data_IF_194947427810
#
_entry.id   IF_194947427810
#
_cell.length_a   1.000
_cell.length_b   1.000
_cell.length_c   1.000
_cell.angle_alpha   90.00
_cell.angle_beta   90.00
_cell.angle_gamma   90.00
#
_symmetry.space_group_name_H-M   'P 1'
#
loop_
_entity.id
_entity.type
_entity.pdbx_description
1 polymer ?
#
# COMPACT_ATOMS: atom_id res chain seq x y z
N UNK A 1 -29.90 78.27 22.53
CA UNK A 1 -30.64 77.95 23.52
C UNK A 1 -31.06 76.63 24.73
N UNK A 2 -30.84 76.61 25.81
CA UNK A 2 -31.36 76.28 26.85
C UNK A 2 -31.98 75.04 26.72
N UNK A 3 -31.91 73.96 27.92
CA UNK A 3 -31.89 74.20 29.52
C UNK A 3 -31.56 72.93 29.73
N UNK A 4 -30.90 71.97 30.14
CA UNK A 4 -30.92 72.34 31.84
C UNK A 4 -31.95 71.28 32.55
N UNK A 5 -31.58 70.18 33.16
CA UNK A 5 -31.93 70.02 34.56
C UNK A 5 -31.08 68.77 35.34
N UNK A 6 -30.52 68.62 36.63
CA UNK A 6 -29.98 67.54 37.10
C UNK A 6 -31.27 66.83 38.39
N UNK A 7 -30.85 65.91 38.63
CA UNK A 7 -31.94 65.07 39.86
C UNK A 7 -30.66 64.35 40.26
N UNK A 8 -30.17 64.32 41.64
CA UNK A 8 -29.81 63.56 42.33
C UNK A 8 -30.65 62.62 43.29
N UNK A 9 -30.63 61.38 43.06
CA UNK A 9 -31.02 60.84 44.33
C UNK A 9 -29.95 59.36 45.05
N UNK A 10 -29.39 59.49 45.96
CA UNK A 10 -29.05 58.70 46.80
C UNK A 10 -28.92 57.37 46.67
N UNK A 11 -27.29 57.06 47.62
CA UNK A 11 -26.61 55.72 47.42
C UNK A 11 -27.50 54.84 48.68
N UNK A 12 -27.32 53.37 47.72
CA UNK A 12 -27.83 51.98 48.69
C UNK A 12 -26.31 51.01 48.47
N UNK A 13 -25.74 51.01 49.40
CA UNK A 13 -24.42 50.14 49.60
C UNK A 13 -25.03 48.79 49.60
N UNK A 14 -24.86 47.76 49.01
CA UNK A 14 -25.20 46.41 48.91
C UNK A 14 -24.20 45.86 48.75
N UNK A 15 -23.96 45.11 50.27
CA UNK A 15 -22.28 44.39 50.61
C UNK A 15 -22.78 42.92 49.92
N UNK A 16 -21.96 42.87 48.59
CA UNK A 16 -22.00 41.53 48.04
C UNK A 16 -20.80 40.44 48.77
N UNK A 17 -21.65 39.54 49.65
CA UNK A 17 -20.56 38.09 49.79
C UNK A 17 -20.38 37.44 49.07
N UNK A 18 -18.55 37.69 48.40
CA UNK A 18 -18.11 36.68 47.93
C UNK A 18 -18.37 35.40 48.42
N UNK A 19 -19.00 34.79 47.17
CA UNK A 19 -19.11 32.70 47.63
C UNK A 19 -17.66 32.68 46.73
N UNK A 20 -16.77 32.04 47.16
CA UNK A 20 -16.03 31.26 46.23
C UNK A 20 -16.25 30.23 46.05
N UNK A 21 -16.60 29.81 44.67
CA UNK A 21 -17.46 28.79 43.98
C UNK A 21 -15.76 28.15 43.46
N UNK A 22 -15.57 26.47 43.71
CA UNK A 22 -14.23 26.32 42.88
C UNK A 22 -15.13 25.88 41.92
N UNK A 23 -14.65 26.12 40.51
CA UNK A 23 -15.08 25.74 39.09
C UNK A 23 -14.04 24.52 39.06
N UNK A 24 -14.76 23.38 39.07
CA UNK A 24 -14.04 22.04 38.90
C UNK A 24 -14.04 22.05 37.34
N UNK A 25 -12.74 22.30 37.21
CA UNK A 25 -11.74 21.61 35.83
C UNK A 25 -12.57 20.37 35.44
N UNK A 26 -13.14 20.59 34.72
CA UNK A 26 -13.94 19.48 33.33
C UNK A 26 -12.29 18.98 33.43
N UNK A 27 -12.23 17.76 33.57
CA UNK A 27 -11.27 16.65 32.54
C UNK A 27 -11.56 16.60 31.52
N UNK A 28 -11.09 17.49 30.35
CA UNK A 28 -11.42 16.78 29.20
C UNK A 28 -10.39 15.40 29.02
N UNK A 29 -11.38 14.56 28.83
CA UNK A 29 -10.93 13.44 28.88
C UNK A 29 -10.28 13.40 27.12
N UNK A 30 -8.71 13.34 26.53
CA UNK A 30 -8.34 13.26 25.34
C UNK A 30 -9.06 12.50 24.43
N UNK A 31 -9.47 13.59 23.54
CA UNK A 31 -10.42 13.01 22.32
C UNK A 31 -9.61 11.88 21.78
N UNK A 32 -10.21 10.70 22.05
CA UNK A 32 -9.88 9.39 21.18
C UNK A 32 -9.43 9.74 20.04
N UNK A 33 -8.28 9.88 19.27
CA UNK A 33 -7.55 9.83 17.77
C UNK A 33 -8.05 8.47 17.38
N UNK A 34 -8.81 8.78 16.03
CA UNK A 34 -9.67 8.26 15.35
C UNK A 34 -8.14 7.60 14.94
N UNK A 35 -8.04 5.94 15.01
CA UNK A 35 -7.18 5.64 14.20
C UNK A 35 -7.00 5.80 12.57
N UNK A 36 -6.09 5.97 12.24
CA UNK A 36 -6.58 6.02 10.82
C UNK A 36 -6.67 4.88 10.02
N UNK A 37 -7.68 4.71 9.32
CA UNK A 37 -7.74 3.82 8.61
C UNK A 37 -6.26 3.28 7.55
N UNK A 38 -6.96 1.45 7.80
CA UNK A 38 -5.60 1.09 7.51
C UNK A 38 -4.03 2.02 7.53
N UNK A 39 -3.74 2.31 9.08
CA UNK A 39 -2.96 2.42 9.31
C UNK A 39 -1.72 1.44 9.90
N UNK A 40 -1.48 0.99 8.82
CA UNK A 40 -0.15 -0.22 8.50
C UNK A 40 1.12 0.46 8.75
N UNK A 41 1.73 -0.18 9.80
CA UNK A 41 2.97 0.66 9.27
C UNK A 41 4.73 -0.52 9.64
N UNK A 42 6.00 -0.03 9.69
CA UNK A 42 6.37 -1.17 9.77
C UNK A 42 6.19 -2.06 11.24
N UNK A 43 6.33 -1.64 12.26
CA UNK A 43 6.53 -1.92 13.73
C UNK A 43 5.04 -3.22 13.99
N UNK A 44 3.90 -2.17 13.31
CA UNK A 44 2.18 -3.22 13.27
C UNK A 44 2.97 -4.76 12.21
N UNK A 45 3.54 -4.49 11.16
CA UNK A 45 3.81 -5.67 10.29
C UNK A 45 5.11 -6.45 10.82
N UNK A 46 5.69 -5.70 11.17
CA UNK A 46 6.92 -6.77 12.11
C UNK A 46 6.46 -7.28 13.33
N UNK A 47 5.57 -7.32 13.70
CA UNK A 47 4.89 -7.71 15.50
C UNK A 47 3.63 -8.09 15.32
N UNK A 48 3.21 -8.40 14.32
CA UNK A 48 1.77 -8.98 13.44
C UNK A 48 1.93 -10.75 13.34
N UNK A 49 1.19 -11.85 14.05
CA UNK A 49 0.68 -12.77 13.77
C UNK A 49 -0.23 -12.57 12.62
N UNK A 50 0.57 -13.45 11.83
CA UNK A 50 -0.68 -13.81 10.79
C UNK A 50 -1.67 -14.44 11.24
N UNK A 51 -2.92 -14.35 11.77
CA UNK A 51 -4.04 -14.23 12.61
C UNK A 51 -5.24 -13.74 11.88
N UNK A 52 -5.86 -12.75 12.22
CA UNK A 52 -7.14 -12.19 12.18
C UNK A 52 -7.06 -11.07 10.75
N UNK A 53 -5.20 -11.17 10.68
CA UNK A 53 -5.15 -10.17 10.16
C UNK A 53 -4.21 -10.57 8.72
N UNK A 54 -3.69 -10.40 7.74
CA UNK A 54 -2.76 -10.81 7.01
C UNK A 54 -2.25 -9.69 6.15
N UNK A 55 -1.28 -9.17 6.53
CA UNK A 55 -0.25 -7.77 6.33
C UNK A 55 0.48 -7.35 5.18
N UNK A 56 0.82 -9.02 5.07
CA UNK A 56 1.75 -9.07 3.53
C UNK A 56 1.68 -9.69 2.69
N UNK A 57 2.31 -9.94 1.64
CA UNK A 57 2.33 -10.84 0.70
C UNK A 57 2.15 -12.45 1.47
N UNK A 58 3.25 -12.73 2.16
CA UNK A 58 3.60 -13.92 3.12
C UNK A 58 2.86 -14.21 4.15
N UNK A 59 2.06 -12.97 4.92
CA UNK A 59 1.31 -13.00 6.06
C UNK A 59 2.38 -12.06 7.02
N UNK A 60 3.48 -12.74 7.12
CA UNK A 60 4.55 -11.48 7.68
C UNK A 60 5.50 -11.31 7.14
N UNK A 61 6.57 -10.23 7.57
CA UNK A 61 8.05 -10.36 6.64
C UNK A 61 8.83 -11.56 6.67
N UNK A 62 8.27 -12.37 7.64
CA UNK A 62 9.26 -14.24 7.58
C UNK A 62 9.03 -14.96 6.36
N UNK A 63 7.37 -14.06 5.50
CA UNK A 63 7.31 -14.95 4.16
C UNK A 63 6.47 -15.88 4.40
N UNK A 64 6.30 -17.03 5.82
CA UNK A 64 6.45 -18.42 5.57
C UNK A 64 4.82 -18.45 5.23
N UNK A 65 3.41 -17.68 5.06
CA UNK A 65 2.41 -18.24 4.48
C UNK A 65 1.48 -18.58 5.29
N UNK A 66 1.90 -18.86 6.80
CA UNK A 66 1.34 -19.72 7.79
C UNK A 66 0.61 -18.97 8.54
N UNK A 67 -0.84 -19.41 8.97
CA UNK A 67 -1.61 -18.53 9.64
C UNK A 67 -1.73 -19.28 11.51
N UNK A 68 -1.12 -18.60 12.11
CA UNK A 68 -1.43 -18.95 13.30
C UNK A 68 -2.81 -19.34 14.15
N UNK A 69 -4.26 -18.86 13.68
CA UNK A 69 -5.82 -19.95 13.31
C UNK A 69 -5.43 -21.09 14.03
N UNK A 70 -6.61 -21.63 14.83
CA UNK A 70 -6.38 -23.27 14.81
C UNK A 70 -8.33 -23.62 15.11
N UNK A 71 -8.88 -22.72 14.68
CA UNK A 71 -10.03 -23.52 14.25
C UNK A 71 -10.14 -24.17 13.24
N UNK A 72 -9.58 -24.24 12.34
CA UNK A 72 -9.42 -25.19 11.29
C UNK A 72 -8.42 -25.75 11.00
N UNK A 73 -8.56 -27.33 11.63
CA UNK A 73 -7.56 -28.37 11.89
C UNK A 73 -8.08 -29.61 11.08
N UNK A 74 -7.45 -30.60 11.73
CA UNK A 74 -7.47 -31.75 10.75
C UNK A 74 -9.05 -32.64 11.74
N UNK A 75 -9.44 -32.07 12.42
CA UNK A 75 -10.87 -32.40 13.12
C UNK A 75 -11.85 -31.33 12.32
N UNK A 76 -11.78 -30.53 12.24
CA UNK A 76 -13.19 -29.32 11.97
C UNK A 76 -13.06 -29.03 10.32
N UNK A 77 -11.90 -29.51 9.54
CA UNK A 77 -11.84 -29.15 8.61
C UNK A 77 -12.98 -29.82 7.53
N UNK A 78 -13.70 -30.37 7.88
CA UNK A 78 -14.76 -31.24 7.02
C UNK A 78 -16.08 -30.74 7.36
N UNK A 79 -15.87 -29.53 8.05
CA UNK A 79 -17.34 -29.05 8.85
C UNK A 79 -17.09 -27.14 8.02
N UNK A 80 -16.08 -26.75 7.10
CA UNK A 80 -16.39 -25.93 6.35
C UNK A 80 -17.36 -25.79 5.58
N UNK A 81 -17.69 -24.67 5.31
CA UNK A 81 -18.79 -24.44 4.49
C UNK A 81 -18.48 -23.15 3.52
N UNK A 82 -18.86 -22.48 2.52
CA UNK A 82 -18.52 -21.19 2.02
C UNK A 82 -19.51 -20.04 2.29
N UNK A 83 -18.39 -18.84 3.24
CA UNK A 83 -19.45 -18.11 3.96
C UNK A 83 -19.88 -17.25 2.54
N UNK A 84 -19.21 -16.90 1.83
CA UNK A 84 -19.75 -16.00 1.12
C UNK A 84 -18.63 -16.00 -0.47
N UNK A 85 -19.11 -15.39 -1.41
CA UNK A 85 -18.35 -15.69 -3.00
C UNK A 85 -18.36 -14.06 -3.87
N UNK A 86 -17.34 -13.51 -4.06
CA UNK A 86 -17.39 -12.60 -5.45
C UNK A 86 -16.82 -12.80 -6.62
N UNK A 87 -17.48 -12.26 -7.88
CA UNK A 87 -17.08 -12.46 -9.06
C UNK A 87 -16.34 -11.13 -8.98
N UNK A 88 -14.85 -11.48 -9.78
CA UNK A 88 -13.57 -10.40 -9.86
C UNK A 88 -14.48 -9.92 -11.53
N UNK A 89 -15.29 -10.16 -12.12
CA UNK A 89 -15.41 -10.39 -13.46
C UNK A 89 -14.46 -10.40 -14.95
N UNK A 90 -13.79 -11.45 -14.09
CA UNK A 90 -12.68 -11.84 -15.67
C UNK A 90 -12.63 -13.51 -15.38
N UNK A 91 -12.29 -13.73 -16.99
CA UNK A 91 -12.48 -15.35 -17.22
C UNK A 91 -10.60 -15.38 -17.81
N UNK A 92 -9.87 -14.44 -17.07
CA UNK A 92 -8.63 -14.72 -17.34
C UNK A 92 -7.93 -15.31 -15.70
N UNK A 93 -6.68 -15.66 -15.58
CA UNK A 93 -5.73 -16.36 -14.57
C UNK A 93 -6.54 -15.01 -13.54
N UNK A 94 -6.33 -15.77 -12.00
CA UNK A 94 -6.47 -14.61 -11.03
C UNK A 94 -5.12 -15.37 -9.95
N UNK A 95 -3.84 -14.59 -10.10
CA UNK A 95 -2.95 -14.98 -9.37
C UNK A 95 -2.76 -14.47 -7.68
N UNK A 96 -3.77 -13.29 -7.61
CA UNK A 96 -3.51 -12.70 -6.27
C UNK A 96 -3.57 -13.66 -5.16
N UNK A 97 -2.37 -12.96 -4.27
CA UNK A 97 -2.79 -13.08 -2.46
C UNK A 97 -3.68 -11.91 -2.13
N UNK A 98 -4.80 -12.32 -1.24
CA UNK A 98 -5.55 -11.10 -0.51
C UNK A 98 -4.62 -10.61 0.75
N UNK A 99 -4.74 -9.41 0.75
CA UNK A 99 -3.82 -8.27 2.17
C UNK A 99 -5.64 -8.05 2.88
N UNK A 100 -5.32 -8.55 3.77
CA UNK A 100 -6.88 -8.73 4.74
C UNK A 100 -6.32 -7.40 6.33
N UNK A 101 -6.44 -6.36 6.34
CA UNK A 101 -6.13 -4.97 6.97
C UNK A 101 -7.62 -4.56 7.68
N UNK A 102 -7.89 -4.11 9.25
CA UNK A 102 -9.19 -3.96 9.69
C UNK A 102 -10.13 -4.55 9.23
N UNK A 103 -10.24 -5.86 8.90
CA UNK A 103 -11.11 -6.27 7.96
C UNK A 103 -11.70 -5.62 6.76
N UNK A 104 -11.10 -5.34 6.13
CA UNK A 104 -10.72 -5.25 4.38
C UNK A 104 -10.13 -5.86 4.25
N UNK A 105 -10.39 -6.34 3.21
CA UNK A 105 -9.64 -7.47 1.70
C UNK A 105 -9.39 -6.95 0.77
N UNK A 106 -8.21 -6.38 0.34
CA UNK A 106 -7.90 -5.93 -0.93
C UNK A 106 -7.29 -7.23 -1.79
N UNK A 107 -7.97 -7.15 -3.24
CA UNK A 107 -7.20 -8.36 -3.99
C UNK A 107 -7.67 -7.49 -5.32
N UNK A 108 -6.27 -8.09 -6.29
CA UNK A 108 -6.11 -7.95 -7.39
C UNK A 108 -7.09 -9.10 -8.72
N UNK A 109 -7.38 -8.66 -9.46
CA UNK A 109 -7.72 -9.36 -10.81
C UNK A 109 -6.89 -8.81 -12.14
N UNK A 110 -7.20 -9.77 -12.93
CA UNK A 110 -6.65 -9.57 -14.49
C UNK A 110 -6.80 -7.74 -14.99
N UNK A 111 -5.63 -7.38 -15.47
CA UNK A 111 -5.25 -6.26 -16.01
C UNK A 111 -5.27 -5.24 -14.64
N UNK A 112 -4.53 -5.61 -13.69
CA UNK A 112 -4.23 -5.17 -12.23
C UNK A 112 -5.30 -3.83 -11.60
N UNK A 113 -6.67 -4.13 -12.19
CA UNK A 113 -7.91 -4.12 -11.36
C UNK A 113 -7.87 -4.70 -9.74
N UNK A 114 -7.86 -3.46 -8.88
CA UNK A 114 -8.12 -3.75 -7.47
C UNK A 114 -9.49 -3.34 -7.01
N UNK A 115 -10.30 -4.53 -6.16
CA UNK A 115 -10.96 -4.69 -5.33
C UNK A 115 -10.70 -4.09 -3.96
N UNK A 116 -11.56 -3.50 -3.17
CA UNK A 116 -11.56 -3.51 -1.71
C UNK A 116 -12.85 -4.46 -1.52
N UNK A 117 -12.97 -5.65 -0.48
CA UNK A 117 -14.04 -6.34 -0.25
C UNK A 117 -14.02 -5.90 1.45
N UNK A 118 -15.28 -6.03 2.17
CA UNK A 118 -15.61 -6.34 3.62
C UNK A 118 -15.25 -7.95 3.37
N UNK A 119 -13.95 -8.20 4.48
CA UNK A 119 -13.90 -9.42 4.56
C UNK A 119 -14.67 -10.42 5.21
N UNK A 120 -15.73 -10.14 6.36
CA UNK A 120 -16.69 -10.51 6.36
C UNK A 120 -17.61 -11.25 6.22
N UNK A 121 -18.14 -10.39 4.85
CA UNK A 121 -19.40 -10.24 3.99
C UNK A 121 -19.28 -10.24 2.61
N UNK A 122 -18.13 -10.22 1.63
CA UNK A 122 -17.61 -9.99 0.60
C UNK A 122 -18.65 -8.67 -0.11
N UNK A 123 -19.05 -7.82 0.82
CA UNK A 123 -19.40 -7.13 0.12
C UNK A 123 -18.24 -6.06 -0.72
N UNK A 124 -19.02 -5.33 -2.03
CA UNK A 124 -18.08 -4.51 -2.19
C UNK A 124 -17.95 -3.05 -1.91
N UNK A 125 -16.90 -2.74 -1.46
CA UNK A 125 -16.49 -0.88 -1.04
C UNK A 125 -16.26 -0.15 -2.03
N UNK A 126 -14.89 -0.83 -2.93
CA UNK A 126 -15.04 0.18 -3.82
C UNK A 126 -13.91 -0.85 -5.21
N UNK A 127 -13.73 -0.63 -6.25
CA UNK A 127 -12.81 -1.30 -7.08
C UNK A 127 -12.55 0.03 -7.85
N UNK A 128 -10.82 -0.36 -8.33
CA UNK A 128 -10.39 0.63 -8.94
C UNK A 128 -9.71 -0.11 -10.20
N UNK A 129 -10.35 0.60 -11.57
CA UNK A 129 -9.58 0.24 -12.76
C UNK A 129 -8.47 1.51 -13.50
N UNK A 130 -6.94 0.43 -13.28
CA UNK A 130 -6.40 1.49 -14.24
C UNK A 130 -6.31 2.02 -15.64
N UNK A 131 -7.74 1.39 -16.14
CA UNK A 131 -7.48 2.17 -17.48
C UNK A 131 -6.01 1.88 -18.59
N UNK A 132 -6.05 0.31 -18.56
CA UNK A 132 -4.66 -0.17 -18.87
C UNK A 132 -5.19 -0.35 -20.67
N UNK A 133 -3.98 0.27 -21.70
CA UNK A 133 -4.25 0.43 -22.98
C UNK A 133 -4.07 -1.69 -23.33
N UNK A 134 -5.03 -2.44 -23.57
CA UNK A 134 -5.32 -3.59 -24.08
C UNK A 134 -4.33 -4.40 -24.45
N UNK A 135 -3.67 -3.18 -26.16
CA UNK A 135 -2.25 -3.70 -26.56
C UNK A 135 -1.05 -3.55 -25.74
N UNK A 136 -0.91 -3.46 -24.29
CA UNK A 136 0.41 -3.97 -22.86
C UNK A 136 0.38 -5.87 -23.29
N UNK A 137 -0.73 -6.25 -23.30
CA UNK A 137 -1.02 -7.49 -23.02
C UNK A 137 -0.13 -8.75 -23.83
N UNK A 138 0.57 -7.99 -25.22
CA UNK A 138 1.07 -8.49 -25.25
C UNK A 138 3.13 -8.35 -24.91
N UNK A 139 3.16 -7.75 -24.39
CA UNK A 139 4.40 -7.79 -24.00
C UNK A 139 4.49 -8.69 -22.36
N UNK A 140 3.49 -9.25 -21.97
CA UNK A 140 3.37 -9.92 -20.59
C UNK A 140 3.82 -11.44 -21.93
N UNK A 141 4.66 -12.20 -20.61
CA UNK A 141 4.92 -13.90 -20.93
C UNK A 141 3.62 -14.51 -20.54
N UNK A 142 3.01 -14.30 -19.64
CA UNK A 142 2.15 -15.54 -18.58
C UNK A 142 0.95 -14.76 -18.35
N UNK A 143 0.36 -14.25 -19.25
CA UNK A 143 -1.03 -13.70 -19.41
C UNK A 143 -0.89 -12.15 -18.25
N UNK A 144 -1.90 -11.31 -18.30
CA UNK A 144 -2.22 -9.91 -17.70
C UNK A 144 -2.44 -10.21 -16.26
N UNK A 145 -1.70 -11.31 -15.52
CA UNK A 145 -2.01 -11.22 -14.48
C UNK A 145 -1.56 -9.98 -13.23
N UNK A 146 -2.28 -10.21 -12.12
CA UNK A 146 -1.09 -9.69 -11.33
C UNK A 146 -1.12 -10.05 -9.95
N UNK A 147 -0.55 -9.95 -9.12
CA UNK A 147 -0.27 -11.40 -7.72
C UNK A 147 -0.36 -10.37 -6.60
N UNK A 148 -1.26 -9.24 -6.53
CA UNK A 148 -1.87 -8.61 -5.02
C UNK A 148 -1.06 -7.02 -4.91
N UNK A 149 -1.56 -6.44 -3.63
CA UNK A 149 -0.85 -5.26 -3.56
C UNK A 149 -0.37 -5.45 -2.35
N UNK A 150 0.34 -4.21 -1.93
CA UNK A 150 1.01 -4.04 -0.43
C UNK A 150 -0.37 -2.54 0.14
N UNK A 151 -0.36 -2.66 1.62
CA UNK A 151 -0.85 -1.58 2.71
C UNK A 151 0.07 -1.46 3.48
N UNK A 152 0.17 0.43 3.24
CA UNK A 152 0.69 1.00 4.33
C UNK A 152 0.27 2.43 4.42
N UNK A 153 0.26 2.74 5.65
CA UNK A 153 0.44 4.56 5.64
C UNK A 153 -1.35 4.80 5.30
N UNK A 154 -2.31 4.18 5.08
CA UNK A 154 -3.52 4.59 4.93
C UNK A 154 -3.86 4.15 3.35
N UNK A 155 -2.27 3.58 2.54
CA UNK A 155 -2.96 3.95 1.28
C UNK A 155 -2.45 1.83 0.70
N UNK A 156 -3.31 1.91 -0.54
CA UNK A 156 -2.86 0.33 -1.36
C UNK A 156 -1.89 0.38 -2.37
N UNK A 157 -0.74 0.23 -2.64
CA UNK A 157 0.24 0.19 -3.51
C UNK A 157 0.22 -1.23 -4.72
N UNK A 158 -0.30 -0.28 -5.73
CA UNK A 158 -0.57 -2.00 -7.02
C UNK A 158 0.92 -1.30 -8.10
N UNK A 159 1.12 -2.37 -8.50
CA UNK A 159 2.11 -2.63 -9.88
C UNK A 159 0.69 -2.89 -10.88
N UNK A 160 0.90 -1.97 -11.68
CA UNK A 160 0.19 -1.85 -12.99
C UNK A 160 0.95 -2.28 -13.96
N UNK A 161 0.20 -3.53 -14.59
CA UNK A 161 0.90 -4.09 -16.10
C UNK A 161 1.87 -3.20 -17.05
N UNK A 162 1.28 -2.42 -17.27
CA UNK A 162 2.02 -1.07 -18.32
C UNK A 162 3.36 -0.46 -17.67
N UNK A 163 3.47 -0.80 -16.48
CA UNK A 163 4.61 -0.34 -16.04
C UNK A 163 4.85 0.99 -14.98
N UNK A 164 3.19 1.51 -14.58
CA UNK A 164 3.15 2.28 -13.21
C UNK A 164 3.42 1.90 -11.91
N UNK A 165 3.61 2.19 -10.98
CA UNK A 165 3.26 2.00 -9.63
C UNK A 165 2.19 3.08 -9.23
N UNK A 166 1.54 2.93 -8.48
CA UNK A 166 0.50 3.78 -8.03
C UNK A 166 0.07 3.42 -6.34
N UNK A 167 -0.53 4.64 -5.76
CA UNK A 167 -0.72 4.31 -4.48
C UNK A 167 -2.23 4.99 -4.79
N UNK A 168 -3.43 3.90 -3.96
CA UNK A 168 -4.64 4.59 -4.11
C UNK A 168 -4.48 4.51 -2.39
N UNK A 169 -5.61 5.45 -1.83
CA UNK A 169 -6.06 5.81 -0.74
C UNK A 169 -7.05 4.43 -0.16
N UNK A 170 -6.62 4.05 0.80
CA UNK A 170 -7.22 2.59 1.08
C UNK A 170 -8.88 2.82 1.50
N UNK A 171 -9.30 3.60 1.95
CA UNK A 171 -10.58 4.25 2.24
C UNK A 171 -11.81 4.13 1.07
N UNK A 172 -11.12 4.62 0.06
CA UNK A 172 -11.68 5.27 -1.10
C UNK A 172 -11.15 4.95 -2.64
N UNK A 173 -10.41 4.28 -2.43
CA UNK A 173 -9.93 3.65 -3.91
C UNK A 173 -9.67 4.84 -4.65
N UNK A 174 -9.49 6.29 -4.95
CA UNK A 174 -8.83 7.06 -5.63
C UNK A 174 -7.63 6.93 -5.79
N UNK A 175 -6.81 7.65 -6.96
CA UNK A 175 -5.39 7.35 -6.79
C UNK A 175 -4.67 8.73 -6.35
N UNK A 176 -3.91 8.65 -5.48
CA UNK A 176 -3.00 9.73 -4.58
C UNK A 176 -2.35 9.78 -5.06
N UNK A 177 -1.15 8.46 -5.94
CA UNK A 177 0.03 9.28 -6.65
C UNK A 177 0.31 7.77 -7.67
N UNK A 178 0.65 8.22 -9.28
CA UNK A 178 1.19 7.19 -10.05
C UNK A 178 2.74 7.46 -10.75
N UNK A 179 3.49 6.96 -11.29
CA UNK A 179 5.03 6.86 -11.21
C UNK A 179 5.07 5.59 -11.78
N UNK A 180 4.91 6.37 -13.37
CA UNK A 180 5.75 5.43 -14.70
C UNK A 180 7.45 5.09 -14.13
N UNK A 181 7.51 3.37 -14.05
CA UNK A 181 8.92 2.65 -13.22
C UNK A 181 9.83 2.20 -14.50
N UNK A 182 8.97 2.20 -15.44
CA UNK A 182 9.75 1.68 -16.39
C UNK A 182 9.48 2.58 -17.80
N UNK A 183 10.71 1.82 -18.92
CA UNK A 183 10.89 2.86 -20.30
C UNK A 183 9.99 1.68 -20.94
N UNK A 184 8.33 2.48 -20.90
CA UNK A 184 7.14 1.77 -21.89
C UNK A 184 7.73 1.92 -23.15
N UNK A 185 8.38 2.03 -23.83
CA UNK A 185 8.56 2.12 -25.45
C UNK A 185 9.25 0.24 -25.29
N UNK A 186 9.87 -0.21 -24.21
CA UNK A 186 10.44 -1.47 -24.36
C UNK A 186 9.70 -2.28 -23.36
N UNK A 187 9.65 -3.57 -23.62
CA UNK A 187 8.65 -4.95 -23.12
C UNK A 187 8.80 -5.01 -21.98
N UNK A 188 8.55 -3.74 -20.85
CA UNK A 188 8.86 -3.95 -19.77
C UNK A 188 7.26 -4.37 -18.89
N UNK A 189 6.79 -5.11 -17.94
CA UNK A 189 5.66 -5.43 -17.54
C UNK A 189 6.20 -5.35 -15.87
N UNK A 190 4.31 -5.67 -15.46
CA UNK A 190 5.07 -5.60 -13.93
C UNK A 190 3.67 -6.32 -13.30
N UNK A 191 3.71 -7.34 -13.08
CA UNK A 191 2.86 -8.64 -12.48
C UNK A 191 2.54 -8.80 -10.87
N UNK A 192 3.95 -8.74 -10.61
CA UNK A 192 4.78 -9.10 -9.07
C UNK A 192 3.69 -8.36 -7.58
N UNK A 193 3.27 -8.64 -6.62
CA UNK A 193 3.00 -7.77 -5.53
C UNK A 193 4.06 -6.64 -5.49
N UNK A 194 3.60 -5.64 -4.65
CA UNK A 194 5.01 -4.50 -4.22
C UNK A 194 4.61 -5.21 -2.91
N UNK A 195 6.08 -5.08 -2.19
CA UNK A 195 6.24 -5.23 -0.69
C UNK A 195 6.96 -3.77 -0.36
N UNK A 196 6.02 -3.39 1.23
CA UNK A 196 6.52 -2.26 1.93
C UNK A 196 7.58 -3.02 3.41
N UNK A 197 8.17 -1.70 3.47
CA UNK A 197 8.93 -1.53 4.42
C UNK A 197 9.52 -0.53 4.85
N UNK A 198 9.88 0.31 5.99
CA UNK A 198 10.64 1.45 6.36
C UNK A 198 10.02 3.13 5.46
N UNK A 199 8.74 3.06 5.49
CA UNK A 199 8.12 3.82 4.53
C UNK A 199 8.40 3.94 3.12
N UNK A 200 8.81 2.54 2.57
CA UNK A 200 8.82 2.69 1.45
C UNK A 200 8.57 1.47 0.60
N UNK A 201 8.24 1.72 -0.37
CA UNK A 201 7.13 0.93 -1.52
C UNK A 201 8.50 -0.01 -2.45
N UNK A 202 8.90 -1.04 -2.46
CA UNK A 202 9.44 -1.64 -3.44
C UNK A 202 8.55 -2.69 -4.68
N UNK A 203 9.23 -2.43 -5.62
CA UNK A 203 8.88 -3.25 -6.92
C UNK A 203 10.00 -3.42 -7.83
N UNK A 204 9.85 -4.04 -8.57
CA UNK A 204 10.60 -4.78 -9.91
C UNK A 204 9.73 -4.87 -10.98
N UNK A 205 9.86 -5.55 -12.24
CA UNK A 205 10.01 -5.88 -13.40
C UNK A 205 9.48 -6.90 -13.77
N UNK A 206 9.14 -7.52 -14.40
CA UNK A 206 8.79 -8.79 -15.60
C UNK A 206 9.37 -7.89 -17.14
N UNK A 207 9.70 -9.17 -18.44
CA UNK A 207 10.41 -8.79 -19.13
C UNK A 207 11.50 -9.11 -19.40
N UNK A 208 11.90 -10.02 -18.85
CA UNK A 208 13.59 -10.50 -18.67
C UNK A 208 13.83 -11.46 -20.13
N UNK A 209 12.69 -12.22 -20.58
CA UNK A 209 12.52 -12.98 -21.72
C UNK A 209 12.43 -12.05 -22.63
N UNK A 210 11.85 -11.04 -22.98
CA UNK A 210 11.78 -10.12 -24.06
C UNK A 210 13.07 -9.04 -24.00
N UNK A 211 14.02 -9.13 -23.18
CA UNK A 211 15.56 -8.71 -23.38
C UNK A 211 15.27 -7.34 -22.99
N UNK A 212 14.40 -7.18 -21.78
CA UNK A 212 14.82 -6.13 -20.53
C UNK A 212 15.03 -6.34 -19.29
N UNK A 213 15.98 -5.61 -19.33
CA UNK A 213 16.85 -5.64 -17.47
C UNK A 213 16.27 -5.60 -16.60
N UNK A 214 17.04 -6.26 -15.54
CA UNK A 214 15.83 -6.85 -13.85
C UNK A 214 16.13 -5.73 -13.41
N UNK A 215 15.37 -5.32 -12.21
CA UNK A 215 15.72 -4.28 -11.33
C UNK A 215 14.60 -4.43 -10.52
N UNK A 216 15.31 -3.80 -9.13
CA UNK A 216 14.24 -3.86 -8.00
C UNK A 216 14.31 -1.90 -7.62
N UNK A 217 13.32 -1.15 -7.33
CA UNK A 217 13.78 0.30 -7.04
C UNK A 217 12.77 0.02 -6.10
N UNK A 218 13.07 0.88 -4.74
CA UNK A 218 12.41 1.60 -4.11
C UNK A 218 11.81 3.08 -3.87
N UNK A 219 10.42 3.27 -3.75
CA UNK A 219 9.68 4.76 -4.24
C UNK A 219 9.69 5.24 -2.58
N UNK A 220 9.54 6.17 -2.34
CA UNK A 220 9.06 6.72 -0.90
C UNK A 220 7.56 6.80 -1.14
N UNK A 221 6.49 6.02 0.20
CA UNK A 221 5.43 5.83 0.22
C UNK A 221 4.20 6.86 0.04
N UNK A 222 4.98 8.10 0.44
CA UNK A 222 4.34 9.44 0.67
C UNK A 222 4.19 9.90 -0.65
N UNK A 223 5.53 10.11 -1.02
CA UNK A 223 5.44 11.03 -2.81
C UNK A 223 5.83 10.19 -3.93
N UNK A 224 5.77 9.01 -3.51
CA UNK A 224 6.05 8.13 -5.21
C UNK A 224 7.40 8.40 -5.83
N UNK A 225 8.65 9.45 -4.89
CA UNK A 225 9.73 9.54 -5.62
C UNK A 225 10.84 8.12 -5.67
N UNK A 226 11.51 7.62 -6.31
CA UNK A 226 12.59 7.55 -6.78
C UNK A 226 13.51 7.35 -5.35
N UNK A 227 13.86 6.39 -4.38
CA UNK A 227 14.57 6.41 -3.53
C UNK A 227 15.97 5.68 -3.73
N UNK A 228 15.99 4.70 -4.50
CA UNK A 228 16.79 3.82 -5.08
C UNK A 228 16.86 2.90 -6.00
N UNK A 229 17.56 2.75 -7.04
CA UNK A 229 17.52 1.16 -7.70
C UNK A 229 18.21 0.09 -7.87
N UNK A 230 18.20 -0.90 -7.78
CA UNK A 230 19.18 -1.93 -7.87
C UNK A 230 19.10 -2.83 -8.95
N UNK A 231 19.68 -2.77 -10.07
CA UNK A 231 19.61 -3.40 -11.67
C UNK A 231 20.23 -5.21 -10.90
N UNK A 232 19.61 -6.11 -11.36
CA UNK A 232 19.88 -7.17 -11.12
C UNK A 232 20.81 -8.32 -11.91
N UNK A 233 21.38 -7.78 -13.11
CA UNK A 233 22.11 -7.95 -13.95
C UNK A 233 22.89 -6.69 -14.63
N UNK A 234 24.52 -6.93 -15.04
CA UNK A 234 25.27 -5.22 -15.36
C UNK A 234 24.62 -4.75 -16.24
N UNK A 235 25.49 -3.46 -16.34
CA UNK A 235 25.24 -2.37 -17.50
C UNK A 235 25.49 -3.38 -18.90
N UNK A 236 25.09 -3.70 -19.82
CA UNK A 236 25.33 -4.25 -21.13
C UNK A 236 26.49 -3.42 -21.67
N UNK A 237 26.68 -1.69 -21.41
CA UNK A 237 27.78 -1.19 -22.03
C UNK A 237 28.80 -1.24 -21.17
N UNK A 238 28.86 -1.53 -20.17
CA UNK A 238 29.70 -1.95 -19.08
C UNK A 238 30.36 -0.32 -18.20
N UNK A 239 29.24 0.38 -18.48
CA UNK A 239 29.49 1.51 -17.32
C UNK A 239 28.63 1.48 -16.58
N UNK A 240 28.95 2.17 -15.37
CA UNK A 240 28.17 2.55 -14.41
C UNK A 240 27.05 3.34 -14.66
N UNK A 241 25.54 2.36 -13.72
CA UNK A 241 24.26 3.20 -14.21
C UNK A 241 23.94 4.62 -13.05
N UNK A 242 24.98 5.12 -12.49
CA UNK A 242 25.18 5.91 -11.14
C UNK A 242 23.97 5.29 -10.24
N UNK A 243 23.66 4.11 -10.11
CA UNK A 243 22.74 3.33 -9.05
C UNK A 243 23.41 2.48 -8.05
N UNK A 244 22.54 1.89 -6.96
CA UNK A 244 23.64 1.44 -5.85
C UNK A 244 23.79 0.05 -6.26
N UNK A 245 23.74 -0.28 -7.37
CA UNK A 245 24.10 -1.73 -7.86
C UNK A 245 25.62 -1.57 -8.53
N UNK A 246 26.33 -0.43 -8.99
CA UNK A 246 27.28 -0.49 -9.52
C UNK A 246 28.51 -1.10 -8.46
N UNK A 247 28.16 -0.81 -7.15
CA UNK A 247 29.01 -1.24 -6.39
C UNK A 247 29.38 -3.17 -6.49
N UNK A 248 28.48 -3.22 -6.36
CA UNK A 248 28.21 -4.57 -6.61
C UNK A 248 28.50 -5.12 -8.12
N UNK A 249 28.75 -4.49 -9.10
CA UNK A 249 29.10 -5.13 -10.15
C UNK A 249 30.67 -5.09 -10.62
N UNK A 250 31.40 -3.92 -9.53
CA UNK A 250 32.89 -3.82 -9.74
C UNK A 250 33.42 -4.91 -8.96
N UNK A 251 32.94 -5.78 -7.98
CA UNK A 251 33.43 -6.35 -6.81
C UNK A 251 33.14 -7.53 -8.09
N UNK A 252 32.22 -8.52 -8.07
CA UNK A 252 31.86 -9.97 -9.03
C UNK A 252 30.98 -9.64 -9.76
N UNK A 253 30.39 -8.82 -10.27
CA UNK A 253 29.14 -8.65 -11.15
C UNK A 253 30.35 -8.78 -13.11
N UNK A 254 31.13 -7.96 -13.06
CA UNK A 254 32.01 -8.00 -14.26
C UNK A 254 32.58 -9.37 -14.42
N UNK A 255 33.09 -9.99 -13.22
CA UNK A 255 33.68 -10.99 -13.18
C UNK A 255 32.98 -12.42 -13.83
N UNK A 256 31.76 -12.62 -13.15
CA UNK A 256 30.82 -13.77 -13.17
C UNK A 256 30.19 -13.94 -14.87
N UNK A 257 29.23 -12.56 -15.20
CA UNK A 257 28.79 -12.23 -16.42
C UNK A 257 29.76 -12.72 -17.79
N UNK A 258 31.17 -12.60 -17.54
CA UNK A 258 32.03 -12.86 -18.56
C UNK A 258 31.77 -11.23 -20.03
N UNK A 259 32.50 -12.00 -20.77
CA UNK A 259 32.68 -10.13 -22.04
C UNK A 259 31.69 -10.42 -22.81
N UNK A 260 30.60 -11.45 -23.19
CA UNK A 260 30.22 -11.38 -24.06
C UNK A 260 28.58 -11.44 -23.82
N UNK A 261 28.20 -10.28 -23.48
CA UNK A 261 27.06 -9.65 -23.70
C UNK A 261 25.66 -10.42 -23.73
N UNK A 262 25.75 -11.08 -23.66
CA UNK A 262 24.65 -11.80 -24.77
C UNK A 262 23.53 -12.32 -23.66
N UNK A 263 23.11 -11.16 -22.56
CA UNK A 263 21.83 -11.85 -21.76
C UNK A 263 21.23 -10.58 -21.82
N UNK A 264 21.47 -9.39 -22.64
CA UNK A 264 20.17 -8.38 -22.76
C UNK A 264 19.71 -8.41 -24.49
#
# INVERSE_FOLDING_TARGET
MANWQSTLIAGASFAILAACGQAKTADTEPAAELEAFAAVDTNRISTASAGDEWLTYGGTYDEQRHSSLIEVNTETVSDLGVAWTYDLATNRGVESTPIVVDGVMYVTSAWSLVYALDAKTGEELWVYDPDVDRAVGVKACCDVVNRGVAVYDGKVFVGVIDGRLEALDAETGEVVWSKITVDQSKPYTITGAPRVVNGKVLIGNGGAELGVRGYLTAYDTTTGDKVWRFYTVPNPEKQPDGEISDAAFEDIGNVTWGDEGAWV
#
